data_IF_354734299738
#
_entry.id   IF_354734299738
#
_cell.length_a   1.000
_cell.length_b   1.000
_cell.length_c   1.000
_cell.angle_alpha   90.00
_cell.angle_beta   90.00
_cell.angle_gamma   90.00
#
_symmetry.space_group_name_H-M   'P 1'
#
loop_
_entity.id
_entity.type
_entity.pdbx_description
1 polymer ?
#
# COMPACT_ATOMS: atom_id res chain seq x y z
N UNK A 1 20.99 -4.02 -13.46
CA UNK A 1 20.04 -4.68 -12.74
C UNK A 1 18.74 -3.89 -13.02
N UNK A 2 18.04 -4.72 -14.34
CA UNK A 2 16.89 -4.50 -14.49
C UNK A 2 15.79 -4.04 -13.79
N UNK A 3 15.25 -2.72 -13.18
CA UNK A 3 13.93 -2.38 -12.64
C UNK A 3 12.89 -3.52 -13.15
N UNK A 4 12.20 -4.11 -12.90
CA UNK A 4 11.13 -4.85 -13.13
C UNK A 4 9.79 -3.42 -13.36
N UNK A 5 9.08 -3.87 -14.28
CA UNK A 5 8.67 -2.75 -15.09
C UNK A 5 7.42 -2.84 -14.14
N UNK A 6 6.37 -2.25 -13.32
CA UNK A 6 6.01 -2.11 -12.50
C UNK A 6 4.48 -1.68 -13.16
N UNK A 7 3.09 -2.22 -13.68
CA UNK A 7 2.19 -1.42 -14.42
C UNK A 7 1.46 -0.66 -13.29
N UNK A 8 1.29 0.52 -14.36
CA UNK A 8 0.52 1.51 -13.47
C UNK A 8 -0.67 1.33 -13.56
N UNK A 9 -2.05 1.56 -12.65
CA UNK A 9 -3.63 1.76 -13.17
C UNK A 9 -3.60 3.52 -13.01
N UNK A 10 -4.71 3.86 -13.52
CA UNK A 10 -4.94 5.34 -13.77
C UNK A 10 -5.99 5.33 -13.19
N UNK A 11 -6.88 3.80 -13.17
CA UNK A 11 -8.39 4.24 -12.65
C UNK A 11 -8.88 3.52 -11.42
N UNK A 12 -9.95 2.97 -10.96
CA UNK A 12 -10.61 2.26 -9.97
C UNK A 12 -10.70 1.53 -11.05
N UNK A 13 -11.41 1.47 -11.79
CA UNK A 13 -11.76 0.58 -12.81
C UNK A 13 -10.41 -0.17 -13.25
N UNK A 14 -8.91 0.09 -13.55
CA UNK A 14 -8.09 -0.62 -13.72
C UNK A 14 -7.91 -1.57 -12.99
N UNK A 15 -8.48 -1.09 -11.29
CA UNK A 15 -8.42 -2.82 -9.93
C UNK A 15 -9.42 -3.53 -10.54
N UNK A 16 -10.43 -3.35 -11.07
CA UNK A 16 -11.18 -4.70 -12.21
C UNK A 16 -10.91 -5.03 -12.82
N UNK A 17 -9.13 -5.17 -13.27
CA UNK A 17 -8.60 -6.21 -14.38
C UNK A 17 -7.69 -6.21 -13.35
N UNK A 18 -7.59 -6.59 -12.02
CA UNK A 18 -6.63 -7.20 -11.48
C UNK A 18 -7.25 -8.01 -9.99
N UNK A 19 -6.20 -9.00 -9.54
CA UNK A 19 -6.68 -9.89 -8.31
C UNK A 19 -6.61 -9.03 -6.90
N UNK A 20 -6.47 -7.51 -7.01
CA UNK A 20 -5.89 -7.37 -5.82
C UNK A 20 -6.97 -6.50 -5.45
N UNK A 21 -7.22 -7.25 -4.01
CA UNK A 21 -8.35 -7.28 -2.90
C UNK A 21 -9.47 -8.09 -3.38
N UNK A 22 -9.28 -9.09 -4.41
CA UNK A 22 -10.51 -10.02 -4.82
C UNK A 22 -9.44 -11.48 -5.00
N UNK A 23 -10.42 -12.58 -4.74
CA UNK A 23 -11.71 -12.26 -3.84
C UNK A 23 -12.28 -12.03 -2.62
N UNK A 24 -13.18 -12.08 -1.90
CA UNK A 24 -12.97 -12.15 -0.71
C UNK A 24 -12.05 -13.60 -0.17
N UNK A 25 -11.50 -13.51 1.57
CA UNK A 25 -11.91 -12.22 2.13
C UNK A 25 -10.91 -10.76 2.06
N UNK A 26 -10.38 -10.81 0.73
CA UNK A 26 -9.30 -10.13 0.74
C UNK A 26 -9.92 -8.52 1.02
N UNK A 27 -9.50 -7.79 1.64
CA UNK A 27 -9.57 -5.95 1.55
C UNK A 27 -8.81 -4.78 1.31
N UNK A 28 -7.71 -5.28 0.21
CA UNK A 28 -6.90 -4.81 0.07
C UNK A 28 -7.48 -3.51 -0.95
N UNK A 29 -8.70 -3.51 -1.70
CA UNK A 29 -9.16 -2.29 -2.18
C UNK A 29 -9.97 -1.34 -1.63
N UNK A 30 -10.31 -1.53 -0.21
CA UNK A 30 -10.74 -0.98 0.88
C UNK A 30 -10.00 -0.46 1.75
N UNK A 31 -8.56 -0.95 1.58
CA UNK A 31 -7.62 -0.41 2.24
C UNK A 31 -6.82 1.03 1.23
N UNK A 32 -6.85 0.32 0.32
CA UNK A 32 -6.02 1.29 -0.93
C UNK A 32 -7.52 2.70 -0.76
N UNK A 33 -8.30 2.56 -0.64
CA UNK A 33 -9.08 3.36 -0.88
C UNK A 33 -9.30 4.51 0.49
N UNK A 34 -8.81 4.23 1.45
CA UNK A 34 -8.88 4.37 2.97
C UNK A 34 -7.44 5.18 2.83
N UNK A 35 -6.58 4.73 2.66
CA UNK A 35 -5.10 5.47 2.40
C UNK A 35 -5.41 6.54 1.78
N UNK A 36 -6.33 6.37 0.38
CA UNK A 36 -6.04 7.99 -0.65
C UNK A 36 -6.97 9.01 0.16
N UNK A 37 -7.76 8.55 0.99
CA UNK A 37 -8.11 9.63 1.97
C UNK A 37 -7.23 10.47 3.09
N UNK A 38 -6.44 9.49 3.20
CA UNK A 38 -5.41 9.66 4.09
C UNK A 38 -4.05 10.69 3.72
N UNK A 39 -4.11 11.21 2.73
CA UNK A 39 -3.26 11.70 1.57
C UNK A 39 -3.63 13.13 2.00
N UNK A 40 -2.98 13.84 1.78
CA UNK A 40 -2.64 15.31 1.39
C UNK A 40 -2.21 16.15 0.35
N UNK A 41 -2.55 17.36 -0.19
CA UNK A 41 -1.60 17.60 -1.13
C UNK A 41 -1.45 19.03 -0.77
N UNK A 42 -0.01 19.73 -0.86
CA UNK A 42 -0.04 20.75 -0.71
C UNK A 42 1.48 21.06 -0.81
N UNK A 43 1.38 22.38 -1.71
CA UNK A 43 2.68 22.75 -2.66
C UNK A 43 2.82 21.18 -3.48
N UNK A 44 2.05 20.98 -4.12
CA UNK A 44 2.68 19.53 -5.37
C UNK A 44 3.15 18.67 -4.33
N UNK A 45 3.34 18.66 -3.66
CA UNK A 45 3.27 17.28 -2.70
C UNK A 45 2.32 17.09 -2.09
N UNK A 46 2.97 15.49 -2.05
CA UNK A 46 1.80 14.43 -0.98
C UNK A 46 2.35 13.91 0.06
N UNK A 47 1.19 14.19 1.36
CA UNK A 47 1.79 13.76 3.07
C UNK A 47 0.67 13.11 3.54
N UNK A 48 1.24 11.77 4.48
CA UNK A 48 0.24 11.17 4.82
C UNK A 48 -0.20 12.17 5.91
N UNK A 49 -1.75 12.10 6.27
CA UNK A 49 -1.80 12.56 7.66
C UNK A 49 -1.94 12.00 8.94
N UNK A 50 -1.62 10.72 9.19
CA UNK A 50 -1.12 10.26 10.51
C UNK A 50 0.50 10.13 10.80
N UNK A 51 0.57 9.65 12.25
CA UNK A 51 2.00 9.61 12.75
C UNK A 51 2.91 8.60 12.05
N UNK A 52 3.86 8.63 11.23
CA UNK A 52 4.72 8.06 10.51
C UNK A 52 5.57 7.00 11.15
N UNK A 53 5.87 7.85 12.63
CA UNK A 53 6.75 7.51 13.60
C UNK A 53 6.13 6.26 14.93
N UNK A 54 4.99 6.47 14.58
CA UNK A 54 4.46 5.44 15.99
C UNK A 54 3.80 4.41 15.36
N UNK A 55 4.01 3.68 14.45
CA UNK A 55 3.72 2.28 13.83
C UNK A 55 2.03 2.44 13.56
N UNK A 56 1.08 3.44 13.92
CA UNK A 56 -0.17 3.82 13.22
C UNK A 56 -0.44 3.50 12.30
N UNK A 57 -1.63 2.70 12.41
CA UNK A 57 -2.22 1.42 11.50
C UNK A 57 -1.29 0.10 10.62
N UNK A 58 -0.37 0.33 11.22
CA UNK A 58 0.57 -1.02 10.91
C UNK A 58 1.60 -0.59 10.09
N UNK A 59 1.50 1.01 9.83
CA UNK A 59 2.66 1.18 8.88
C UNK A 59 4.35 0.88 9.39
N UNK A 60 4.88 0.58 8.88
CA UNK A 60 5.60 0.04 8.94
C UNK A 60 7.36 -0.17 7.71
N UNK A 61 8.86 -0.04 7.85
CA UNK A 61 9.33 0.35 7.05
C UNK A 61 9.48 -1.11 5.84
N UNK A 62 9.34 -1.08 4.40
CA UNK A 62 9.50 -2.30 4.07
C UNK A 62 11.10 -2.01 2.98
N UNK A 63 11.90 -3.15 3.20
CA UNK A 63 13.21 -3.21 2.75
C UNK A 63 13.21 -3.31 1.24
N UNK A 64 12.77 -4.08 0.46
CA UNK A 64 12.67 -4.31 -0.71
C UNK A 64 13.52 -5.54 -0.98
N UNK A 65 13.51 -5.98 -0.08
CA UNK A 65 14.96 -6.95 -0.22
C UNK A 65 15.04 -8.26 -1.49
N UNK A 66 13.42 -8.52 -2.09
CA UNK A 66 13.14 -9.47 -3.56
C UNK A 66 13.46 -8.05 -4.57
N UNK A 67 14.14 -7.16 -4.18
CA UNK A 67 14.19 -5.96 -5.72
C UNK A 67 12.68 -6.02 -6.39
N UNK A 68 11.84 -6.15 -5.76
CA UNK A 68 10.32 -5.73 -6.85
C UNK A 68 9.74 -4.60 -7.41
N UNK A 69 10.51 -3.74 -6.47
CA UNK A 69 10.73 -1.90 -6.66
C UNK A 69 11.59 -1.48 -7.02
N UNK A 70 11.63 0.07 -7.66
CA UNK A 70 12.89 0.83 -7.73
C UNK A 70 14.21 0.73 -6.54
N UNK A 71 15.29 0.41 -6.64
CA UNK A 71 16.28 0.98 -6.01
C UNK A 71 16.89 2.05 -5.81
N UNK A 72 16.30 3.47 -5.76
CA UNK A 72 16.76 4.48 -5.98
C UNK A 72 17.27 5.35 -4.74
N UNK A 73 17.56 4.86 -3.65
CA UNK A 73 18.01 5.39 -2.34
C UNK A 73 16.79 5.82 -1.74
N UNK A 74 15.12 5.92 -2.24
CA UNK A 74 14.37 6.09 -1.05
C UNK A 74 13.87 5.06 0.11
N UNK A 75 13.03 5.17 1.02
CA UNK A 75 12.75 4.54 1.10
C UNK A 75 10.74 4.12 1.16
N UNK A 76 10.98 2.77 2.13
CA UNK A 76 9.51 2.06 1.38
C UNK A 76 8.81 1.89 2.49
N UNK A 77 7.58 1.69 2.83
CA UNK A 77 6.89 1.63 4.22
C UNK A 77 5.41 1.00 3.46
N UNK A 78 5.17 0.07 4.42
CA UNK A 78 3.89 -0.62 4.26
C UNK A 78 2.96 -0.96 4.99
N UNK A 79 1.78 -0.87 4.31
CA UNK A 79 0.21 -1.40 5.41
C UNK A 79 -0.14 -2.33 4.91
N UNK A 80 -1.63 -2.52 5.79
CA UNK A 80 -1.94 -3.78 5.68
C UNK A 80 -1.81 -5.50 6.04
N UNK A 81 -0.21 -5.50 6.40
CA UNK A 81 -0.21 -6.48 7.14
C UNK A 81 -1.09 -6.27 8.47
N UNK A 82 -2.22 -7.18 8.69
CA UNK A 82 -2.98 -6.70 9.83
C UNK A 82 -2.54 -7.74 11.64
N UNK A 83 -1.66 -8.13 10.70
CA UNK A 83 -1.43 -8.81 12.01
C UNK A 83 0.30 -7.79 12.84
N UNK A 84 0.70 -7.11 12.51
CA UNK A 84 1.55 -6.46 13.08
C UNK A 84 0.81 -5.36 14.16
N UNK A 85 1.67 -4.88 15.17
CA UNK A 85 1.48 -4.14 15.86
C UNK A 85 0.77 -2.53 15.28
N UNK A 86 -0.03 -1.96 15.67
CA UNK A 86 -0.79 -0.66 14.97
C UNK A 86 -1.86 -1.47 14.51
N UNK A 87 -2.02 -2.14 13.49
CA UNK A 87 -2.97 -2.62 12.67
C UNK A 87 -4.54 -2.51 13.15
N UNK A 88 -4.64 -2.56 14.44
CA UNK A 88 -5.68 -2.63 14.92
C UNK A 88 -5.90 -0.83 14.82
N UNK A 89 -5.77 0.04 14.71
CA UNK A 89 -6.12 1.16 14.36
C UNK A 89 -6.89 1.74 13.15
N UNK A 90 -6.87 0.70 12.17
CA UNK A 90 -7.29 0.40 11.20
C UNK A 90 -8.91 0.75 11.04
N UNK A 91 -9.42 1.37 10.16
CA UNK A 91 -11.05 0.99 9.87
C UNK A 91 -11.43 -0.70 10.75
N UNK A 92 -12.88 -0.25 11.15
CA UNK A 92 -13.39 -2.05 11.77
C UNK A 92 -13.56 -2.63 10.22
N UNK A 93 -14.01 -1.82 9.45
CA UNK A 93 -14.52 -2.84 8.15
C UNK A 93 -13.14 -3.39 7.34
N UNK A 94 -12.23 -2.40 7.25
CA UNK A 94 -10.40 -3.32 7.15
C UNK A 94 -10.24 -4.30 7.62
N UNK A 95 -10.56 -4.71 9.05
CA UNK A 95 -10.38 -5.66 9.71
C UNK A 95 -11.37 -7.23 9.71
N UNK A 96 -12.41 -6.85 8.96
CA UNK A 96 -13.94 -7.75 9.23
C UNK A 96 -14.08 -9.11 8.85
N UNK A 97 -12.41 -9.07 8.10
CA UNK A 97 -12.43 -10.05 7.44
C UNK A 97 -11.37 -11.19 7.68
N UNK A 98 -10.30 -10.22 8.47
CA UNK A 98 -9.21 -10.95 8.91
C UNK A 98 -9.35 -11.85 9.90
N UNK A 99 -8.96 -13.09 9.35
CA UNK A 99 -8.72 -14.12 10.00
C UNK A 99 -7.84 -14.67 11.62
N UNK A 100 -6.95 -14.08 11.24
CA UNK A 100 -5.53 -14.25 11.70
C UNK A 100 -4.88 -15.58 11.76
N UNK A 101 -5.27 -16.73 10.85
CA UNK A 101 -5.18 -17.69 9.95
C UNK A 101 -4.03 -17.84 8.20
N UNK A 102 -3.09 -18.47 8.82
CA UNK A 102 -2.62 -18.44 7.55
C UNK A 102 -3.47 -18.69 6.22
N UNK A 103 -3.79 -17.94 5.93
CA UNK A 103 -4.84 -17.82 4.59
C UNK A 103 -4.80 -16.71 3.71
N UNK A 104 -6.06 -16.39 2.91
CA UNK A 104 -5.49 -15.35 2.22
C UNK A 104 -5.92 -13.78 2.38
N UNK A 105 -6.67 -13.40 3.82
CA UNK A 105 -7.06 -12.67 4.03
C UNK A 105 -6.30 -11.62 4.67
N UNK A 106 -5.07 -11.88 4.79
CA UNK A 106 -3.91 -10.87 5.09
C UNK A 106 -2.78 -11.09 3.81
N UNK A 107 -3.18 -10.75 2.79
CA UNK A 107 -2.44 -10.94 1.72
C UNK A 107 -1.71 -9.37 0.84
N UNK A 108 -2.94 -8.42 1.13
CA UNK A 108 -2.92 -7.19 0.42
C UNK A 108 -1.90 -6.49 0.95
N UNK A 109 -0.75 -5.55 0.55
CA UNK A 109 0.36 -4.82 0.97
C UNK A 109 -0.50 -3.33 0.46
N UNK A 110 -0.80 -2.05 0.79
CA UNK A 110 -0.26 -0.81 -0.04
C UNK A 110 1.82 -0.19 0.49
N UNK A 111 2.49 -0.31 -0.19
CA UNK A 111 3.76 0.02 -0.41
C UNK A 111 3.61 1.76 -0.65
N UNK A 112 4.49 2.61 0.32
CA UNK A 112 4.77 3.66 -0.16
C UNK A 112 5.83 4.66 -0.05
N UNK A 113 6.10 4.56 -1.34
CA UNK A 113 7.76 5.48 -1.25
C UNK A 113 7.92 6.62 -0.91
N UNK A 114 8.70 7.20 0.52
CA UNK A 114 8.57 8.68 0.65
C UNK A 114 10.46 8.73 0.79
N UNK A 115 11.02 9.98 0.50
CA UNK A 115 12.07 10.71 0.99
C UNK A 115 11.81 10.95 2.54
N UNK A 116 13.38 11.36 2.50
CA UNK A 116 13.61 12.07 3.95
C UNK A 116 13.12 13.27 4.71
N UNK A 117 11.89 13.99 3.75
CA UNK A 117 11.23 15.16 4.30
C UNK A 117 9.87 14.22 4.17
N UNK A 118 9.50 12.97 4.33
CA UNK A 118 8.08 12.48 4.18
C UNK A 118 7.09 12.74 3.32
N UNK A 119 8.19 13.34 1.71
CA UNK A 119 6.78 13.03 0.87
C UNK A 119 6.65 12.04 -0.35
N UNK A 120 5.44 11.93 -0.51
CA UNK A 120 4.98 10.46 -0.98
C UNK A 120 5.67 10.90 -2.08
N UNK A 121 6.03 9.77 -3.10
CA UNK A 121 6.66 9.60 -4.63
C UNK A 121 5.88 9.02 -5.31
N UNK A 122 6.03 7.85 -4.76
CA UNK A 122 4.41 6.78 -5.45
C UNK A 122 4.00 5.78 -4.30
N UNK A 123 2.88 5.56 -4.96
CA UNK A 123 2.15 4.12 -3.88
C UNK A 123 1.65 2.92 -4.88
N UNK A 124 2.05 2.02 -4.47
CA UNK A 124 1.72 0.81 -5.08
C UNK A 124 0.99 0.02 -4.57
N UNK A 125 -0.15 -1.14 -4.74
CA UNK A 125 -0.83 -1.96 -4.25
C UNK A 125 -0.18 -3.50 -4.90
N UNK A 126 0.21 -4.41 -3.84
CA UNK A 126 0.73 -5.60 -4.12
C UNK A 126 -0.04 -6.39 -3.04
N UNK A 127 0.51 -7.98 -3.69
CA UNK A 127 0.08 -8.93 -3.08
C UNK A 127 0.93 -9.80 -2.33
N UNK A 128 1.42 -10.20 -0.96
CA UNK A 128 2.60 -10.49 -0.34
C UNK A 128 3.79 -10.29 -1.27
N UNK A 129 4.02 -8.37 -1.59
CA UNK A 129 4.99 -8.54 -2.06
C UNK A 129 5.91 -9.02 -3.15
N UNK A 130 4.23 -9.89 -4.26
CA UNK A 130 4.92 -10.47 -5.43
C UNK A 130 4.97 -9.83 -6.76
N UNK A 131 6.00 -9.89 -7.64
CA UNK A 131 6.50 -8.80 -8.09
C UNK A 131 5.37 -8.74 -9.44
N UNK A 132 4.49 -9.85 -9.97
CA UNK A 132 3.51 -10.15 -11.07
C UNK A 132 2.37 -9.70 -10.78
N UNK A 133 1.76 -9.59 -9.06
CA UNK A 133 0.62 -9.01 -8.41
C UNK A 133 0.97 -8.04 -7.83
N UNK A 134 2.22 -6.79 -8.44
CA UNK A 134 2.24 -5.55 -7.90
C UNK A 134 2.46 -4.43 -9.03
N UNK A 135 1.57 -3.24 -8.21
CA UNK A 135 0.91 -2.33 -9.49
C UNK A 135 1.68 -0.84 -9.02
N UNK A 136 1.61 0.10 -9.56
CA UNK A 136 1.87 1.34 -9.48
C UNK A 136 0.21 2.17 -9.45
N UNK A 137 0.09 2.48 -8.74
CA UNK A 137 -1.00 3.79 -8.47
C UNK A 137 -0.39 4.96 -9.37
N UNK A 138 -1.25 5.18 -9.85
CA UNK A 138 -1.35 6.84 -10.67
C UNK A 138 -1.87 7.79 -9.93
N UNK A 139 -1.36 8.93 -9.78
CA UNK A 139 -1.55 10.00 -8.81
C UNK A 139 -3.23 10.31 -8.89
N UNK A 140 -3.80 10.16 -10.34
CA UNK A 140 -4.85 10.47 -11.13
C UNK A 140 -6.41 9.89 -10.24
N UNK A 141 -5.94 8.95 -8.97
CA UNK A 141 -6.16 8.16 -8.04
C UNK A 141 -6.67 8.74 -6.88
N UNK A 142 -5.81 10.06 -6.85
CA UNK A 142 -5.82 11.01 -5.71
C UNK A 142 -7.20 11.84 -5.16
N UNK A 143 -7.41 12.20 -6.59
CA UNK A 143 -8.49 13.16 -7.15
C UNK A 143 -10.04 12.99 -7.58
#
# INVERSE_FOLDING_TARGET
MMVARVRTLYSFKDLDNTSFGLPLPRQGRQLLFWLLHMIKVYDYNLYLLFDTYQTSFGFHKFYNKECILPNDGLTYYALGNLGKIGSNDLPEHILEHYSGRFDCSNIDRIIVRIDQDWYIHSIYASEHYKPHATYRIHKSLLF
#
